data_IF_691062133088
#
_entry.id   IF_691062133088
#
_cell.length_a   1.000
_cell.length_b   1.000
_cell.length_c   1.000
_cell.angle_alpha   90.00
_cell.angle_beta   90.00
_cell.angle_gamma   90.00
#
_symmetry.space_group_name_H-M   'P 1'
#
loop_
_entity.id
_entity.type
_entity.pdbx_description
1 polymer ?
#
# COMPACT_ATOMS: atom_id res chain seq x y z
N UNK A 1 -1.08 -9.34 8.59
CA UNK A 1 -0.86 -10.25 7.24
C UNK A 1 0.47 -10.00 6.68
N UNK A 2 0.84 -10.75 5.80
CA UNK A 2 1.62 -10.67 4.68
C UNK A 2 1.86 -9.87 3.53
N UNK A 3 2.87 -9.35 3.54
CA UNK A 3 2.43 -7.98 2.38
C UNK A 3 2.58 -8.63 1.12
N UNK A 4 3.34 -9.94 0.76
CA UNK A 4 2.83 -10.92 -0.63
C UNK A 4 1.99 -11.34 -0.50
N UNK A 5 0.88 -11.23 0.41
CA UNK A 5 -0.55 -11.59 0.02
C UNK A 5 -1.52 -10.75 -0.04
N UNK A 6 -0.76 -9.26 -0.39
CA UNK A 6 -1.61 -7.97 -1.11
C UNK A 6 -1.47 -7.52 -2.42
N UNK A 7 -2.64 -7.29 -3.21
CA UNK A 7 -2.46 -6.49 -3.61
C UNK A 7 -3.08 -5.41 -4.08
N UNK A 8 -1.76 -4.36 -4.78
CA UNK A 8 -2.19 -2.95 -4.86
C UNK A 8 -3.14 -2.42 -5.92
N UNK A 9 -4.20 -1.57 -5.98
CA UNK A 9 -4.85 -1.52 -6.76
C UNK A 9 -4.83 0.57 -6.70
N UNK A 10 -3.78 1.27 -6.85
CA UNK A 10 -3.78 2.28 -7.03
C UNK A 10 -1.89 2.65 -7.01
N UNK A 11 -1.41 3.61 -7.86
CA UNK A 11 -0.35 3.88 -7.91
C UNK A 11 0.24 5.01 -6.45
N UNK A 12 1.64 5.30 -6.27
CA UNK A 12 2.04 6.49 -5.66
C UNK A 12 1.42 7.76 -6.20
N UNK A 13 0.71 8.14 -4.98
CA UNK A 13 0.49 9.63 -5.69
C UNK A 13 1.02 10.97 -5.17
N UNK A 14 1.44 10.39 -4.04
CA UNK A 14 2.76 11.43 -3.25
C UNK A 14 3.79 11.95 -4.42
N UNK A 15 4.24 13.36 -3.72
CA UNK A 15 5.27 13.27 -4.89
C UNK A 15 6.38 13.14 -3.39
N UNK A 16 8.13 13.15 -3.85
CA UNK A 16 8.83 12.26 -3.89
C UNK A 16 9.11 12.69 -2.56
N UNK A 17 9.36 14.22 -2.11
CA UNK A 17 9.41 14.35 -0.89
C UNK A 17 8.65 13.78 0.69
N UNK A 18 7.64 14.28 0.24
CA UNK A 18 6.35 13.38 1.36
C UNK A 18 6.25 11.95 0.93
N UNK A 19 6.34 11.35 0.44
CA UNK A 19 7.01 10.17 0.21
C UNK A 19 7.85 9.62 0.94
N UNK A 20 9.37 10.20 0.71
CA UNK A 20 10.21 9.76 1.66
C UNK A 20 10.31 10.40 3.01
N UNK A 21 9.68 11.06 3.85
CA UNK A 21 9.41 11.17 5.17
C UNK A 21 8.55 10.14 5.44
N UNK A 22 7.27 9.58 4.30
CA UNK A 22 6.84 8.41 4.74
C UNK A 22 7.37 6.99 5.13
N UNK A 23 8.40 7.08 4.18
CA UNK A 23 9.16 5.64 4.24
C UNK A 23 10.41 6.09 5.31
N UNK A 24 10.58 7.01 5.69
CA UNK A 24 11.69 7.05 6.70
C UNK A 24 10.78 7.40 8.49
N UNK A 25 9.60 7.53 7.99
CA UNK A 25 8.96 7.21 9.34
C UNK A 25 8.42 5.65 9.30
N UNK A 26 8.17 4.91 8.46
CA UNK A 26 7.49 3.71 8.56
C UNK A 26 8.80 2.86 8.90
N UNK A 27 10.53 2.99 8.26
CA UNK A 27 11.74 2.63 8.60
C UNK A 27 11.61 2.50 10.13
N UNK A 28 11.59 3.50 10.81
CA UNK A 28 11.88 3.78 12.43
C UNK A 28 10.62 3.44 13.32
N UNK A 29 9.37 3.25 12.79
CA UNK A 29 8.16 3.17 13.70
C UNK A 29 7.14 2.23 13.05
N UNK A 30 7.72 1.56 12.23
CA UNK A 30 6.66 0.61 11.46
C UNK A 30 5.40 1.37 10.83
N UNK A 31 4.62 0.19 10.58
CA UNK A 31 3.38 0.37 10.01
C UNK A 31 2.31 0.87 11.19
N UNK A 32 2.10 2.14 11.66
CA UNK A 32 1.12 2.15 13.17
C UNK A 32 -0.29 2.23 12.63
N UNK A 33 -0.53 2.44 11.24
CA UNK A 33 -1.99 2.52 10.76
C UNK A 33 -2.24 1.56 9.57
N UNK A 34 -3.56 1.03 9.86
CA UNK A 34 -3.56 -0.61 9.43
C UNK A 34 -3.91 -0.81 7.99
N UNK A 35 -3.28 -1.40 6.81
CA UNK A 35 -4.03 -0.83 5.55
C UNK A 35 -5.32 -1.60 5.48
N UNK A 36 -6.41 -1.23 4.76
CA UNK A 36 -7.66 -1.74 4.44
C UNK A 36 -7.87 -2.53 2.77
N UNK A 37 -8.28 -3.58 2.92
CA UNK A 37 -8.05 -4.48 2.00
C UNK A 37 -9.79 -5.41 1.57
N UNK A 38 -9.97 -5.36 0.52
CA UNK A 38 -11.47 -6.46 0.22
C UNK A 38 -11.06 -7.77 -0.24
N UNK A 39 -11.67 -8.69 0.20
CA UNK A 39 -11.19 -10.23 -0.51
C UNK A 39 -12.33 -10.23 -1.57
N UNK A 40 -11.44 -10.44 -2.84
CA UNK A 40 -12.36 -11.08 -3.63
C UNK A 40 -11.78 -11.96 -4.63
N UNK A 41 -12.75 -13.01 -4.92
CA UNK A 41 -12.39 -14.03 -6.23
C UNK A 41 -10.87 -14.75 -5.19
N UNK A 42 -10.76 -14.81 -4.25
CA UNK A 42 -9.82 -15.55 -3.72
C UNK A 42 -8.42 -14.50 -3.29
N UNK A 43 -8.52 -13.68 -3.91
CA UNK A 43 -7.73 -12.44 -3.65
C UNK A 43 -7.17 -11.42 -2.50
N UNK A 44 -6.60 -10.41 -2.20
CA UNK A 44 -7.13 -9.37 -1.28
C UNK A 44 -6.22 -8.47 -1.77
N UNK A 45 -7.26 -7.19 -2.19
CA UNK A 45 -7.30 -5.87 -3.11
C UNK A 45 -7.05 -5.21 -1.98
N UNK A 46 -5.90 -3.99 -1.73
CA UNK A 46 -5.95 -2.56 -1.13
C UNK A 46 -6.84 -1.79 -1.81
N UNK A 47 -7.78 -1.58 -0.99
CA UNK A 47 -7.98 -0.62 -1.29
C UNK A 47 -7.88 1.49 -0.58
N UNK A 48 -6.77 1.05 0.96
CA UNK A 48 -6.56 2.08 1.57
C UNK A 48 -5.08 1.69 2.09
N UNK A 49 -4.42 2.62 2.06
CA UNK A 49 -2.93 3.20 2.58
C UNK A 49 -1.72 2.03 1.79
N UNK A 50 -2.21 2.12 0.19
CA UNK A 50 -1.52 1.74 -0.61
C UNK A 50 0.31 2.64 -0.58
N UNK A 51 0.60 3.80 0.14
CA UNK A 51 1.91 4.47 0.22
C UNK A 51 2.15 3.55 1.60
N UNK A 52 1.54 3.65 2.73
CA UNK A 52 1.91 2.51 3.52
C UNK A 52 2.33 1.09 3.21
N UNK A 53 1.66 0.50 2.12
CA UNK A 53 1.71 -0.77 1.45
C UNK A 53 3.12 -0.65 0.52
N UNK A 54 3.40 -0.15 0.15
CA UNK A 54 5.17 0.16 -0.79
C UNK A 54 5.90 0.39 0.05
N UNK A 55 5.95 1.26 0.73
CA UNK A 55 6.53 1.39 1.79
C UNK A 55 7.08 0.67 2.57
N UNK A 56 6.15 -0.22 3.13
CA UNK A 56 6.63 -1.84 3.85
C UNK A 56 7.57 -3.00 2.77
N UNK A 57 6.87 -3.10 1.38
CA UNK A 57 7.56 -3.73 1.03
C UNK A 57 8.61 -3.83 0.45
N UNK A 58 8.91 -1.92 0.25
CA UNK A 58 10.48 -1.50 -0.33
C UNK A 58 11.35 -1.86 0.93
N UNK A 59 10.70 -1.74 2.31
CA UNK A 59 11.81 -1.84 3.69
C UNK A 59 11.71 -3.53 3.85
N UNK A 60 11.48 -4.21 3.10
CA UNK A 60 11.49 -5.56 3.60
C UNK A 60 10.51 -6.24 4.44
N UNK A 61 9.66 -5.37 5.07
CA UNK A 61 8.91 -5.47 6.37
C UNK A 61 7.54 -6.65 5.54
N UNK A 62 7.37 -7.83 6.13
CA UNK A 62 6.49 -8.94 6.10
C UNK A 62 5.57 -8.72 6.06
N UNK A 63 5.19 -8.09 7.68
CA UNK A 63 4.22 -8.26 8.21
C UNK A 63 3.67 -7.00 8.72
N UNK A 64 2.45 -6.57 8.34
CA UNK A 64 1.59 -5.30 8.52
C UNK A 64 0.30 -5.13 8.84
N UNK A 65 0.09 -4.19 9.73
CA UNK A 65 -1.20 -4.44 10.42
C UNK A 65 -2.18 -4.33 9.07
N UNK A 66 -3.49 -5.12 8.98
CA UNK A 66 -4.42 -5.01 7.63
C UNK A 66 -5.73 -4.68 8.78
N UNK A 67 -6.67 -4.39 7.82
CA UNK A 67 -8.33 -4.31 8.21
C UNK A 67 -9.16 -5.12 7.16
N UNK A 68 -10.02 -5.38 7.42
CA UNK A 68 -10.68 -5.92 6.63
C UNK A 68 -11.85 -5.38 6.17
N UNK A 69 -11.96 -4.25 4.98
CA UNK A 69 -13.31 -3.61 4.30
C UNK A 69 -14.21 -4.77 3.71
N UNK A 70 -15.32 -3.91 3.61
CA UNK A 70 -16.72 -4.95 2.23
C UNK A 70 -16.99 -3.22 1.28
N UNK A 71 -17.05 -4.06 0.57
CA UNK A 71 -17.77 -2.61 -0.68
C UNK A 71 -18.91 -2.22 -0.06
N UNK A 72 -19.55 -1.26 -0.93
CA UNK A 72 -18.67 0.12 -1.17
C UNK A 72 -17.77 0.72 -0.36
N UNK A 73 -16.57 0.56 -0.36
CA UNK A 73 -15.45 1.63 0.54
C UNK A 73 -15.05 2.70 -0.56
N UNK A 74 -14.93 4.09 0.18
CA UNK A 74 -14.42 5.02 -0.36
C UNK A 74 -14.49 5.39 -1.95
N UNK A 75 -13.78 5.15 -2.66
CA UNK A 75 -13.95 5.39 -4.45
C UNK A 75 -14.38 4.49 -5.04
N UNK A 76 -14.02 2.48 -4.08
CA UNK A 76 -13.89 1.74 -4.90
C UNK A 76 -16.04 0.84 -4.37
N UNK A 77 -16.59 0.98 -5.46
CA UNK A 77 -18.06 0.63 -5.55
C UNK A 77 -18.60 -1.06 -5.77
N UNK A 78 -17.75 -1.25 -6.44
CA UNK A 78 -17.74 -3.07 -6.95
C UNK A 78 -16.66 -3.60 -7.48
N UNK A 79 -16.20 -5.00 -7.22
CA UNK A 79 -15.74 -5.62 -7.11
C UNK A 79 -14.17 -5.18 -8.41
N UNK A 80 -15.11 -4.74 -10.08
CA UNK A 80 -14.62 -4.36 -11.08
C UNK A 80 -13.08 -3.11 -10.99
N UNK A 81 -13.53 -2.21 -9.89
CA UNK A 81 -13.15 -0.94 -9.18
C UNK A 81 -11.80 -1.36 -8.54
N UNK A 82 -11.44 -2.71 -8.42
CA UNK A 82 -10.12 -3.31 -7.41
C UNK A 82 -8.90 -3.89 -8.26
N UNK A 83 -9.23 -3.54 -10.11
CA UNK A 83 -8.22 -4.55 -10.54
C UNK A 83 -7.22 -3.38 -11.21
N UNK A 84 -6.55 -2.21 -11.12
CA UNK A 84 -6.02 -1.27 -11.88
C UNK A 84 -4.41 -1.32 -12.26
N UNK A 85 -4.03 -1.49 -13.34
CA UNK A 85 -2.98 -1.55 -13.90
C UNK A 85 -2.17 -0.18 -13.67
N UNK A 86 -1.10 -0.18 -13.51
CA UNK A 86 -0.57 1.17 -13.00
C UNK A 86 0.96 0.96 -12.44
N UNK A 87 1.64 2.05 -13.63
CA UNK A 87 3.51 2.06 -12.99
C UNK A 87 3.47 2.92 -11.49
N UNK A 88 4.40 2.90 -10.84
CA UNK A 88 4.94 3.49 -10.10
C UNK A 88 5.35 4.62 -10.53
N UNK A 89 5.68 5.78 -9.92
CA UNK A 89 6.68 6.89 -10.31
C UNK A 89 8.22 6.17 -10.27
N UNK A 90 8.86 7.07 -11.61
CA UNK A 90 10.22 6.40 -11.34
C UNK A 90 10.91 6.69 -10.66
N UNK A 91 10.81 8.19 -9.75
CA UNK A 91 11.76 8.07 -8.28
C UNK A 91 11.26 7.39 -7.26
N UNK A 92 10.32 6.29 -7.34
CA UNK A 92 10.27 5.13 -6.64
C UNK A 92 11.66 4.36 -6.49
N UNK A 93 11.83 3.76 -7.82
CA UNK A 93 12.98 2.42 -7.81
C UNK A 93 14.23 3.55 -6.56
N UNK A 94 14.83 4.20 -7.01
CA UNK A 94 15.86 4.92 -6.42
C UNK A 94 15.80 5.67 -5.04
N UNK A 95 14.76 5.37 -4.60
CA UNK A 95 14.21 5.95 -3.13
C UNK A 95 14.55 4.60 -2.19
N UNK A 96 15.28 5.06 -0.76
CA UNK A 96 15.68 4.20 -0.22
C UNK A 96 15.56 5.06 1.46
N UNK A 97 15.08 4.23 2.44
CA UNK A 97 15.05 5.04 3.83
C UNK A 97 16.48 5.55 3.84
N UNK A 98 16.53 6.24 4.53
CA UNK A 98 17.60 7.31 5.53
C UNK A 98 17.54 6.79 6.81
N UNK A 99 19.02 5.78 6.81
CA UNK A 99 19.60 5.67 7.88
C UNK A 99 19.35 6.44 9.42
#
# INVERSE_FOLDING_TARGET
>A
MRTSSLEGTQTITKSKAPMQSLLNDIAKNGVKEPINYVKSGGRNYIVDGHHRFYSAQKLGIKNVPVQRATLPFKGYKSVTDLVKEGRQPGYWQHMKAKK
#
